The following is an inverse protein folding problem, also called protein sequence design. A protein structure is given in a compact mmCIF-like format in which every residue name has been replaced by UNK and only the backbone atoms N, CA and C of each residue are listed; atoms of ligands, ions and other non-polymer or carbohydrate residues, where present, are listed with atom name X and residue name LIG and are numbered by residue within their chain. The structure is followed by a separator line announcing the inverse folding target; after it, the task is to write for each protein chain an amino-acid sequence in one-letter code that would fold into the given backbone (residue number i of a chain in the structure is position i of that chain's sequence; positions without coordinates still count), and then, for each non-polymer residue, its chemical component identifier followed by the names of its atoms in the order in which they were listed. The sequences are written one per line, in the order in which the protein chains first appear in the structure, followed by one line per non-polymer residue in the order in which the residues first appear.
data_IF_085194172535
#
_entry.id   IF_085194172535
#
_cell.length_a   1.000
_cell.length_b   1.000
_cell.length_c   1.000
_cell.angle_alpha   90.00
_cell.angle_beta   90.00
_cell.angle_gamma   90.00
#
_symmetry.space_group_name_H-M   'P 1'
#
loop_
_entity.id
_entity.type
_entity.pdbx_description
1 polymer ?
#
# COMPACT_ATOMS: atom_id res chain seq x y z
N UNK A 1 6.11 16.81 -16.01
CA UNK A 1 6.90 16.55 -15.49
C UNK A 1 8.27 17.16 -15.28
N UNK A 2 8.65 17.92 -14.15
CA UNK A 2 10.08 19.00 -14.36
C UNK A 2 11.07 17.98 -13.94
N UNK A 3 12.13 18.12 -14.57
CA UNK A 3 13.39 17.19 -14.51
C UNK A 3 14.16 17.94 -13.12
N UNK A 4 14.66 16.50 -12.37
CA UNK A 4 15.57 17.29 -11.30
C UNK A 4 16.54 16.29 -11.75
N UNK A 5 17.92 16.40 -11.08
CA UNK A 5 19.04 16.01 -11.36
C UNK A 5 19.37 15.41 -9.40
N UNK A 6 19.15 14.35 -9.05
CA UNK A 6 19.67 13.61 -8.39
C UNK A 6 20.45 12.93 -8.24
N UNK A 7 20.97 12.42 -6.73
CA UNK A 7 22.19 11.51 -7.11
C UNK A 7 21.17 10.33 -6.52
N UNK A 8 20.85 8.80 -6.68
CA UNK A 8 20.94 7.84 -6.29
C UNK A 8 21.24 6.43 -6.46
N UNK A 9 20.95 5.70 -5.59
CA UNK A 9 21.86 4.51 -5.26
C UNK A 9 21.54 3.64 -6.79
N UNK A 10 22.31 3.05 -7.50
CA UNK A 10 21.56 2.24 -8.62
C UNK A 10 21.11 0.61 -8.18
N UNK A 11 22.09 -0.21 -7.14
CA UNK A 11 21.52 -1.24 -6.91
C UNK A 11 20.13 -0.65 -5.84
N UNK A 12 19.52 -0.02 -5.20
CA UNK A 12 18.59 0.24 -4.53
C UNK A 12 17.53 0.94 -5.84
N UNK A 13 18.13 1.37 -6.68
CA UNK A 13 17.60 1.58 -7.74
C UNK A 13 16.83 0.40 -8.78
N UNK A 14 17.68 -0.59 -9.04
CA UNK A 14 17.14 -1.80 -9.57
C UNK A 14 16.75 -2.59 -9.16
N UNK A 15 16.50 -2.39 -7.15
CA UNK A 15 16.33 -3.66 -6.40
C UNK A 15 14.43 -2.86 -6.35
N UNK A 16 13.96 -1.37 -6.24
CA UNK A 16 13.06 -0.86 -6.67
C UNK A 16 12.16 -1.10 -7.67
N UNK A 17 13.12 -1.50 -8.99
CA UNK A 17 12.43 -1.47 -10.33
C UNK A 17 11.90 -2.97 -10.30
N UNK A 18 12.44 -3.94 -9.71
CA UNK A 18 12.06 -5.38 -9.63
C UNK A 18 11.11 -5.85 -8.94
N UNK A 19 10.97 -5.00 -7.80
CA UNK A 19 9.52 -4.68 -6.62
C UNK A 19 8.89 -4.50 -7.42
N UNK A 20 8.74 -2.86 -7.71
CA UNK A 20 8.09 -2.56 -8.73
C UNK A 20 7.10 -3.34 -10.34
N UNK A 21 7.71 -3.61 -10.31
CA UNK A 21 7.44 -4.55 -12.10
C UNK A 21 7.53 -3.20 -12.32
N UNK A 22 8.81 -2.40 -13.06
CA UNK A 22 8.57 -1.34 -14.04
C UNK A 22 9.78 -1.31 -14.59
N UNK A 23 9.47 -0.81 -16.06
CA UNK A 23 10.32 -0.57 -17.23
C UNK A 23 11.45 0.30 -17.28
N UNK A 24 11.30 2.09 -16.63
CA UNK A 24 11.78 2.53 -16.64
C UNK A 24 12.19 3.16 -15.49
N UNK A 25 13.43 3.88 -15.60
CA UNK A 25 14.18 4.35 -14.67
C UNK A 25 12.76 6.14 -13.36
N UNK A 26 12.30 6.39 -14.51
CA UNK A 26 11.19 7.27 -14.59
C UNK A 26 10.09 6.80 -13.57
N UNK A 27 9.57 5.79 -14.03
CA UNK A 27 8.42 4.96 -14.06
C UNK A 27 8.38 4.43 -12.45
N UNK A 28 10.01 3.72 -12.45
CA UNK A 28 10.35 2.96 -11.06
C UNK A 28 10.32 4.10 -10.01
N UNK A 29 10.90 5.61 -10.43
CA UNK A 29 11.14 6.86 -9.52
C UNK A 29 9.32 7.36 -9.30
N UNK A 30 8.55 7.72 -9.87
CA UNK A 30 6.94 8.00 -9.72
C UNK A 30 6.44 6.82 -8.98
N UNK A 31 7.03 6.01 -9.26
CA UNK A 31 5.71 4.96 -8.86
C UNK A 31 6.19 4.29 -7.15
N UNK A 32 7.34 5.15 -6.68
CA UNK A 32 8.05 5.00 -5.52
C UNK A 32 7.94 6.04 -4.62
N UNK A 33 7.27 6.94 -5.47
CA UNK A 33 6.83 8.60 -4.72
C UNK A 33 5.82 8.63 -4.46
N UNK A 34 4.66 7.46 -5.19
CA UNK A 34 3.26 7.55 -4.89
C UNK A 34 2.66 6.80 -4.16
N UNK A 35 3.94 5.85 -4.01
CA UNK A 35 3.49 4.44 -3.11
C UNK A 35 3.87 5.40 -1.47
N UNK A 36 5.19 6.20 -1.17
CA UNK A 36 5.14 6.38 -0.34
C UNK A 36 4.42 7.72 0.15
N UNK A 37 4.23 8.53 -0.70
CA UNK A 37 2.84 9.42 -0.32
C UNK A 37 1.60 9.01 0.10
N UNK A 38 0.94 7.47 -0.78
CA UNK A 38 -0.08 6.71 0.19
C UNK A 38 0.14 6.05 1.16
N UNK A 39 1.19 5.87 1.41
CA UNK A 39 1.76 4.91 2.42
C UNK A 39 1.03 5.70 3.87
N UNK A 40 2.15 7.47 3.63
CA UNK A 40 1.58 8.47 4.54
C UNK A 40 0.33 8.96 4.85
N UNK A 41 -0.52 8.84 3.87
CA UNK A 41 -1.99 9.46 4.26
C UNK A 41 -2.59 8.06 4.22
N UNK A 42 -2.62 6.66 4.27
CA UNK A 42 -3.20 5.45 4.78
C UNK A 42 -2.65 5.75 6.39
N UNK A 43 -1.58 5.94 6.80
CA UNK A 43 -1.15 6.00 8.17
C UNK A 43 -1.94 6.87 8.88
N UNK A 44 -2.52 8.26 8.50
CA UNK A 44 -2.97 9.41 9.16
C UNK A 44 -4.38 8.85 8.89
N UNK A 45 -5.17 8.40 7.95
CA UNK A 45 -6.73 8.35 7.72
C UNK A 45 -7.24 7.32 8.73
N UNK A 46 -6.46 6.55 9.03
CA UNK A 46 -6.49 5.12 10.06
C UNK A 46 -6.51 6.30 11.63
N UNK A 47 -7.15 6.89 12.03
CA UNK A 47 -7.42 7.12 13.72
C UNK A 47 -8.05 5.56 14.46
N UNK A 48 -7.86 6.75 15.52
CA UNK A 48 -8.67 5.42 16.74
C UNK A 48 -10.07 4.97 16.49
N UNK A 49 -11.03 6.26 15.98
CA UNK A 49 -12.29 6.29 15.89
C UNK A 49 -12.63 5.07 14.61
N UNK A 50 -11.95 4.96 13.65
CA UNK A 50 -11.96 4.41 12.17
C UNK A 50 -11.54 2.94 12.57
N UNK A 51 -10.65 3.02 13.22
CA UNK A 51 -10.03 1.74 14.18
C UNK A 51 -11.31 0.71 14.76
N UNK A 52 -11.93 1.70 15.65
CA UNK A 52 -13.02 1.21 16.30
C UNK A 52 -14.74 1.09 15.54
N UNK A 53 -14.61 1.97 14.61
CA UNK A 53 -15.99 1.58 14.06
C UNK A 53 -15.55 0.43 13.19
N UNK A 54 -14.46 0.02 12.48
CA UNK A 54 -13.95 -1.17 11.75
C UNK A 54 -14.27 -2.45 12.55
N UNK A 55 -13.71 -2.38 13.74
CA UNK A 55 -13.51 -3.65 14.78
C UNK A 55 -15.08 -3.71 15.07
N UNK A 56 -16.23 -2.88 15.36
CA UNK A 56 -17.52 -3.20 15.86
C UNK A 56 -18.16 -3.79 14.32
N UNK A 57 -17.88 -3.33 13.38
CA UNK A 57 -18.43 -3.55 12.09
C UNK A 57 -18.00 -4.93 11.58
N UNK A 58 -16.76 -5.30 11.69
CA UNK A 58 -16.37 -6.42 11.88
C UNK A 58 -16.40 -7.40 12.52
N UNK A 59 -17.59 -7.63 13.44
CA UNK A 59 -17.16 -8.70 14.48
C UNK A 59 -17.78 -9.92 14.48
N UNK A 60 -18.41 -10.02 13.46
CA UNK A 60 -19.23 -11.09 12.00
C UNK A 60 -17.93 -12.28 11.92
N UNK A 61 -17.12 -11.39 11.62
CA UNK A 61 -15.27 -11.93 10.78
C UNK A 61 -14.97 -13.09 11.85
N UNK A 62 -15.43 -13.53 13.24
CA UNK A 62 -15.12 -13.93 14.10
C UNK A 62 -15.90 -15.07 14.22
N UNK A 63 -17.29 -15.00 13.52
CA UNK A 63 -18.03 -16.14 13.60
C UNK A 63 -18.04 -17.19 12.70
N UNK A 64 -17.55 -18.79 13.20
CA UNK A 64 -16.79 -19.61 12.49
C UNK A 64 -18.28 -20.06 11.39
N UNK A 65 -19.17 -20.17 11.88
CA UNK A 65 -20.46 -20.66 10.92
C UNK A 65 -20.48 -19.26 9.71
N UNK A 66 -20.92 -17.92 10.09
CA UNK A 66 -20.27 -16.55 9.11
C UNK A 66 -19.58 -16.52 8.19
N UNK A 67 -18.18 -16.99 8.56
CA UNK A 67 -17.39 -17.21 7.56
C UNK A 67 -17.15 -18.71 6.69
N UNK A 68 -17.56 -20.30 7.24
CA UNK A 68 -17.49 -20.76 6.88
C UNK A 68 -18.91 -20.98 5.66
N UNK A 69 -19.95 -20.11 5.74
CA UNK A 69 -21.31 -20.16 4.50
C UNK A 69 -20.34 -19.20 3.69
N UNK A 70 -19.58 -17.82 4.01
CA UNK A 70 -19.56 -16.47 3.04
C UNK A 70 -18.18 -17.38 2.08
N UNK A 71 -17.76 -18.59 2.30
CA UNK A 71 -16.54 -19.66 1.63
C UNK A 71 -17.25 -20.81 0.92
N UNK A 72 -18.74 -20.77 0.61
CA UNK A 72 -18.94 -21.89 -0.04
C UNK A 72 -20.07 -20.89 -1.31
N UNK A 73 -19.10 -21.67 -2.11
CA UNK A 73 -19.15 -21.18 -3.96
C UNK A 73 -19.66 -22.36 -4.45
#
# INVERSE_FOLDING_TARGET
MTKRLIDVDDDVLEAARRVLGTDTIKDTVNSALHASVQAAERRQRVDQAALKRFAAAARDLLDEDVMTDAWRW
#
